data_IF_235499681690
#
_entry.id   IF_235499681690
#
_cell.length_a   1.000
_cell.length_b   1.000
_cell.length_c   1.000
_cell.angle_alpha   90.00
_cell.angle_beta   90.00
_cell.angle_gamma   90.00
#
_symmetry.space_group_name_H-M   'P 1'
#
loop_
_entity.id
_entity.type
_entity.pdbx_description
1 polymer ?
#
# COMPACT_ATOMS: atom_id res chain seq x y z
N UNK A 1 30.07 -21.72 45.86
CA UNK A 1 29.29 -20.85 45.15
C UNK A 1 28.94 -21.09 43.73
N UNK A 2 28.06 -22.25 43.23
CA UNK A 2 27.56 -21.90 41.18
C UNK A 2 27.27 -21.17 41.17
N UNK A 3 27.22 -20.11 40.13
CA UNK A 3 26.81 -19.01 39.21
C UNK A 3 25.65 -20.15 38.99
N UNK A 4 24.21 -19.62 39.18
CA UNK A 4 22.97 -19.74 38.28
C UNK A 4 23.26 -19.76 36.96
N UNK A 5 23.43 -20.98 36.21
CA UNK A 5 22.97 -20.70 34.63
C UNK A 5 21.65 -19.82 34.37
N UNK A 6 22.08 -18.78 33.62
CA UNK A 6 20.83 -18.04 32.96
C UNK A 6 20.53 -19.21 32.04
N UNK A 7 19.45 -19.82 32.23
CA UNK A 7 18.55 -20.18 31.60
C UNK A 7 18.18 -19.65 30.07
N UNK A 8 19.28 -20.30 29.12
CA UNK A 8 19.18 -19.21 27.95
C UNK A 8 17.74 -19.41 27.34
N UNK A 9 16.98 -18.62 27.41
CA UNK A 9 15.90 -18.80 27.01
C UNK A 9 16.09 -18.70 25.16
N UNK A 10 16.13 -20.09 24.08
CA UNK A 10 16.88 -20.14 23.02
C UNK A 10 16.09 -19.02 22.58
N UNK A 11 16.80 -18.03 21.48
CA UNK A 11 15.91 -17.15 21.14
C UNK A 11 14.75 -17.67 19.74
N UNK A 12 13.30 -17.25 20.00
CA UNK A 12 12.40 -18.33 19.95
C UNK A 12 12.68 -18.00 17.74
N UNK A 13 12.67 -19.10 17.28
CA UNK A 13 12.79 -19.33 15.87
C UNK A 13 12.27 -18.84 15.02
N UNK A 14 12.26 -17.65 15.02
CA UNK A 14 11.89 -16.71 13.86
C UNK A 14 12.32 -17.11 11.88
N UNK A 15 12.09 -18.71 12.02
CA UNK A 15 11.71 -18.62 10.68
C UNK A 15 10.92 -18.61 10.05
N UNK A 16 10.57 -18.35 8.89
CA UNK A 16 9.26 -18.26 7.77
C UNK A 16 7.82 -19.65 8.53
N UNK A 17 8.65 -20.74 8.60
CA UNK A 17 7.87 -21.62 9.41
C UNK A 17 7.08 -21.90 10.22
N UNK A 18 8.36 -21.43 11.18
CA UNK A 18 7.76 -21.12 12.66
C UNK A 18 7.04 -19.88 12.86
N UNK A 19 6.83 -19.11 12.38
CA UNK A 19 5.96 -17.35 12.17
C UNK A 19 4.72 -18.10 11.48
N UNK A 20 4.61 -18.87 10.72
CA UNK A 20 3.11 -19.39 9.58
C UNK A 20 2.32 -20.12 10.64
N UNK A 21 3.12 -21.08 11.36
CA UNK A 21 2.40 -21.60 12.49
C UNK A 21 2.50 -20.70 13.20
N UNK A 22 2.27 -20.65 13.98
CA UNK A 22 2.52 -19.45 15.18
C UNK A 22 1.00 -18.18 14.87
N UNK A 23 1.05 -18.00 13.24
CA UNK A 23 -0.24 -17.20 12.53
C UNK A 23 -1.23 -18.09 12.40
N UNK A 24 -0.99 -19.54 12.45
CA UNK A 24 -2.32 -20.30 12.16
C UNK A 24 -3.08 -20.96 13.71
N UNK A 25 -2.06 -20.57 14.54
CA UNK A 25 -2.79 -21.02 16.59
C UNK A 25 -3.85 -20.02 16.54
N UNK A 26 -5.58 -20.93 16.77
CA UNK A 26 -5.85 -19.77 18.19
C UNK A 26 -6.00 -19.06 18.80
N UNK A 27 -6.69 -18.13 18.89
CA UNK A 27 -6.56 -16.97 20.04
C UNK A 27 -6.65 -17.47 21.61
N UNK A 28 -7.28 -19.05 21.49
CA UNK A 28 -7.39 -19.35 23.29
C UNK A 28 -5.82 -20.18 23.24
N UNK A 29 -5.19 -20.37 22.31
CA UNK A 29 -3.74 -21.12 22.77
C UNK A 29 -2.87 -20.16 23.60
N UNK A 30 -2.45 -20.74 24.24
CA UNK A 30 -1.38 -19.96 25.44
C UNK A 30 0.16 -19.58 25.15
N UNK A 31 -0.05 -18.10 24.92
CA UNK A 31 1.73 -17.83 24.54
C UNK A 31 1.95 -16.88 25.25
N UNK A 32 2.58 -17.89 26.57
CA UNK A 32 2.72 -17.09 27.56
C UNK A 32 3.52 -15.65 27.69
N UNK A 33 4.73 -15.83 26.21
CA UNK A 33 5.78 -14.60 26.18
C UNK A 33 5.29 -13.92 24.87
N UNK A 34 4.38 -13.64 24.38
CA UNK A 34 3.92 -13.01 23.57
C UNK A 34 4.47 -11.65 23.06
N UNK A 35 4.64 -11.07 24.68
CA UNK A 35 4.66 -9.59 24.51
C UNK A 35 6.00 -9.48 24.32
N UNK A 36 6.87 -10.42 25.20
CA UNK A 36 8.59 -10.17 25.21
C UNK A 36 8.74 -10.38 23.47
N UNK A 37 8.40 -11.64 23.36
CA UNK A 37 8.60 -12.19 21.66
C UNK A 37 7.89 -10.53 20.40
N UNK A 38 7.32 -10.13 20.89
CA UNK A 38 7.02 -9.42 20.16
C UNK A 38 7.84 -7.87 20.31
N UNK A 39 8.68 -7.36 21.17
CA UNK A 39 9.19 -6.49 21.44
C UNK A 39 10.37 -7.16 21.32
N UNK A 40 10.88 -8.77 20.84
CA UNK A 40 12.59 -8.79 20.53
C UNK A 40 12.13 -9.10 18.94
N UNK A 41 11.14 -9.07 17.99
CA UNK A 41 11.11 -9.46 16.88
C UNK A 41 11.05 -7.38 16.58
N UNK A 42 10.75 -6.79 16.93
CA UNK A 42 10.64 -5.10 16.81
C UNK A 42 11.82 -4.54 17.32
N UNK A 43 12.68 -5.10 17.85
CA UNK A 43 14.17 -5.14 18.46
C UNK A 43 15.25 -5.37 17.26
N UNK A 44 15.17 -6.76 16.66
CA UNK A 44 15.44 -6.84 15.24
C UNK A 44 14.65 -6.89 13.93
N UNK A 45 14.23 -5.64 13.39
CA UNK A 45 13.33 -6.18 12.64
C UNK A 45 13.08 -7.50 11.10
N UNK A 46 12.11 -7.94 11.19
CA UNK A 46 11.82 -9.21 10.25
C UNK A 46 12.14 -8.57 8.54
N UNK A 47 12.83 -9.59 7.63
CA UNK A 47 12.98 -8.74 6.58
C UNK A 47 12.01 -9.35 5.89
N UNK A 48 10.80 -10.80 6.38
CA UNK A 48 10.25 -11.88 5.61
C UNK A 48 8.58 -10.84 5.79
N UNK A 49 8.43 -11.95 4.78
CA UNK A 49 6.81 -11.47 4.90
C UNK A 49 6.13 -12.35 6.51
N UNK A 50 6.41 -13.83 6.35
CA UNK A 50 5.59 -14.32 7.59
C UNK A 50 5.73 -13.81 8.91
N UNK A 51 7.14 -13.32 9.01
CA UNK A 51 7.74 -12.55 10.02
C UNK A 51 6.88 -11.27 10.38
N UNK A 52 6.11 -10.75 9.20
CA UNK A 52 5.60 -9.65 9.43
C UNK A 52 3.87 -10.14 9.96
N UNK A 53 3.64 -11.14 9.48
CA UNK A 53 1.97 -11.38 9.41
C UNK A 53 2.22 -11.76 11.38
N UNK A 54 3.82 -12.82 11.86
CA UNK A 54 3.45 -12.71 13.12
C UNK A 54 3.97 -11.96 14.20
N UNK A 55 4.22 -10.68 13.55
CA UNK A 55 4.24 -9.40 14.45
C UNK A 55 2.63 -9.32 14.73
N UNK A 56 1.78 -9.17 13.70
CA UNK A 56 0.56 -9.05 13.69
C UNK A 56 -0.19 -9.56 14.08
N UNK A 57 0.05 -10.81 14.19
CA UNK A 57 -0.95 -12.16 14.93
C UNK A 57 -0.33 -12.05 16.47
N UNK A 58 1.10 -11.60 16.67
CA UNK A 58 1.02 -11.67 18.93
C UNK A 58 0.47 -10.47 18.69
N UNK A 59 0.48 -9.13 18.17
CA UNK A 59 -0.31 -8.25 18.70
C UNK A 59 -1.72 -8.56 18.66
N UNK A 60 -2.30 -8.55 17.70
CA UNK A 60 -3.54 -8.83 17.48
C UNK A 60 -4.52 -10.16 18.75
N UNK A 61 -3.93 -10.77 18.58
CA UNK A 61 -4.14 -12.21 19.67
C UNK A 61 -3.90 -12.27 21.54
N UNK A 62 -2.07 -12.00 21.47
CA UNK A 62 -2.01 -12.23 22.90
C UNK A 62 -1.08 -11.15 23.59
N UNK A 63 -0.60 -10.31 22.67
CA UNK A 63 0.77 -9.50 23.29
C UNK A 63 -0.27 -8.11 23.95
N UNK A 64 -0.26 -7.61 24.77
CA UNK A 64 -0.39 -6.66 25.45
C UNK A 64 0.26 -5.51 25.52
N UNK A 65 -0.44 -4.28 25.11
CA UNK A 65 0.50 -3.24 25.26
C UNK A 65 1.41 -2.61 26.09
N UNK A 66 2.54 -2.40 25.47
CA UNK A 66 3.50 -1.37 26.53
C UNK A 66 4.19 -0.04 26.15
N UNK A 67 3.22 1.14 26.27
CA UNK A 67 3.29 2.22 25.32
C UNK A 67 5.05 2.66 25.83
N UNK A 68 5.69 2.56 26.97
CA UNK A 68 7.17 2.73 27.41
C UNK A 68 7.89 1.95 26.45
N UNK A 69 8.03 0.67 26.13
CA UNK A 69 8.56 -0.17 25.60
C UNK A 69 9.00 0.37 24.00
N UNK A 70 7.26 0.45 23.25
CA UNK A 70 7.58 0.79 22.00
C UNK A 70 7.79 1.74 21.52
N UNK A 71 7.88 2.76 22.89
CA UNK A 71 8.33 4.42 22.70
C UNK A 71 10.29 4.19 22.50
N UNK A 72 11.08 3.94 23.78
CA UNK A 72 12.02 3.12 23.31
C UNK A 72 12.39 2.67 22.14
N UNK A 73 11.51 1.28 21.83
CA UNK A 73 11.94 1.10 19.97
C UNK A 73 11.85 2.08 19.19
N UNK A 74 11.11 2.66 19.04
CA UNK A 74 10.56 3.87 18.58
C UNK A 74 12.22 5.28 17.72
N UNK A 75 12.41 5.47 19.32
CA UNK A 75 13.53 6.36 19.23
C UNK A 75 14.74 5.67 18.85
N UNK A 76 15.06 4.31 18.38
CA UNK A 76 16.01 3.60 18.14
C UNK A 76 15.98 3.72 16.21
N UNK A 77 14.62 3.54 15.90
CA UNK A 77 14.73 3.68 14.37
C UNK A 77 15.24 4.44 13.57
N UNK A 78 15.51 6.28 13.70
CA UNK A 78 16.34 6.67 12.98
C UNK A 78 17.99 6.80 13.01
N UNK A 79 18.45 5.93 14.02
CA UNK A 79 19.52 5.37 14.10
C UNK A 79 19.79 4.41 13.20
N UNK A 80 19.18 3.18 13.07
CA UNK A 80 19.52 2.23 12.39
C UNK A 80 19.84 2.41 11.68
N UNK A 81 20.77 1.42 10.57
CA UNK A 81 21.38 1.34 9.49
C UNK A 81 20.41 1.60 8.30
N UNK A 82 21.02 2.25 6.92
CA UNK A 82 19.60 2.33 6.42
C UNK A 82 18.75 1.56 5.53
N UNK A 83 19.29 0.30 5.76
CA UNK A 83 19.16 -0.94 4.59
C UNK A 83 17.99 -1.37 6.44
N UNK A 84 17.80 -1.07 7.61
CA UNK A 84 17.25 -1.73 8.30
C UNK A 84 15.82 -0.40 8.53
N UNK A 85 16.01 0.46 8.11
CA UNK A 85 15.13 1.13 8.52
C UNK A 85 13.69 0.98 7.86
N UNK A 86 13.82 0.82 6.50
CA UNK A 86 12.47 0.20 6.12
C UNK A 86 11.54 -1.17 6.51
N UNK A 87 12.76 -2.12 7.05
CA UNK A 87 12.44 -3.25 7.55
C UNK A 87 11.57 -2.75 9.02
N UNK A 88 12.33 -1.83 9.85
CA UNK A 88 11.76 -1.32 10.96
C UNK A 88 10.46 -0.60 11.04
N UNK A 89 10.21 0.17 10.38
CA UNK A 89 8.56 0.86 10.06
C UNK A 89 7.91 0.19 9.59
N UNK A 90 8.39 -1.14 8.70
CA UNK A 90 7.42 -2.56 8.37
C UNK A 90 7.30 -3.17 9.46
N UNK A 91 7.74 -3.27 10.29
CA UNK A 91 7.61 -4.31 11.32
C UNK A 91 6.64 -3.40 12.26
N UNK A 92 6.94 -1.76 12.57
CA UNK A 92 5.99 -0.77 13.03
C UNK A 92 4.60 -1.09 12.87
N UNK A 93 4.74 -0.97 11.66
CA UNK A 93 3.17 -0.62 10.60
C UNK A 93 2.28 -2.28 10.69
N UNK A 94 2.93 -3.02 10.46
CA UNK A 94 2.29 -4.59 10.92
C UNK A 94 2.06 -4.80 12.57
N UNK A 95 2.50 -4.27 13.63
CA UNK A 95 2.17 -4.23 14.35
C UNK A 95 1.48 -3.86 15.12
N UNK A 96 1.24 -2.16 14.71
CA UNK A 96 0.17 -1.17 14.62
C UNK A 96 -1.00 -2.00 13.89
N UNK A 97 -1.06 -2.62 12.60
CA UNK A 97 -2.45 -3.09 12.19
C UNK A 97 -3.33 -4.27 13.09
N UNK A 98 -2.03 -5.06 13.78
CA UNK A 98 -2.74 -5.79 14.37
C UNK A 98 -3.92 -5.21 15.82
N UNK A 99 -2.68 -4.63 16.29
CA UNK A 99 -3.90 -3.44 18.19
C UNK A 99 -4.70 -3.18 17.07
N UNK A 100 -4.66 -2.85 16.32
CA UNK A 100 -5.61 -1.14 15.60
C UNK A 100 -7.01 -2.36 15.04
N UNK A 101 -6.79 -3.53 14.48
CA UNK A 101 -7.46 -4.52 14.17
C UNK A 101 -8.52 -5.19 15.05
N UNK A 102 -8.08 -4.80 16.65
CA UNK A 102 -9.00 -5.44 17.43
C UNK A 102 -9.42 -4.34 18.29
N UNK A 103 -9.43 -3.05 17.84
CA UNK A 103 -9.60 -1.70 18.32
C UNK A 103 -8.87 -1.07 19.58
N UNK A 104 -7.45 -1.37 19.86
CA UNK A 104 -6.98 -1.24 20.83
C UNK A 104 -6.12 0.28 20.61
N UNK A 105 -6.46 1.16 21.45
CA UNK A 105 -5.93 2.34 21.19
C UNK A 105 -4.46 2.28 20.74
N UNK A 106 -3.33 1.58 21.32
CA UNK A 106 -2.27 1.96 20.97
C UNK A 106 -1.85 1.96 19.41
N UNK A 107 -2.87 1.03 18.99
CA UNK A 107 -2.61 1.15 17.34
C UNK A 107 -2.68 1.69 16.85
N UNK A 108 -3.39 3.32 16.91
CA UNK A 108 -3.75 3.97 16.14
C UNK A 108 -2.36 5.27 16.93
N UNK A 109 -1.72 5.25 17.83
CA UNK A 109 -0.98 6.00 18.12
C UNK A 109 0.46 5.80 17.41
N UNK A 110 0.60 4.29 17.30
CA UNK A 110 1.62 3.93 16.35
C UNK A 110 1.49 4.51 15.02
N UNK A 111 -0.12 4.55 14.39
CA UNK A 111 0.08 4.93 13.13
C UNK A 111 0.45 6.74 13.37
N UNK A 112 -0.46 7.01 14.11
CA UNK A 112 -0.11 9.05 14.43
C UNK A 112 1.60 8.76 14.44
N UNK A 113 2.68 8.16 15.15
CA UNK A 113 3.62 8.20 15.11
C UNK A 113 4.30 8.33 13.80
N UNK A 114 3.90 7.26 12.49
CA UNK A 114 4.27 6.68 11.26
C UNK A 114 3.90 8.19 10.52
N UNK A 115 2.66 8.58 11.06
CA UNK A 115 2.40 9.95 10.25
C UNK A 115 3.17 11.33 10.40
N UNK A 116 3.30 11.36 11.51
CA UNK A 116 4.31 12.23 12.39
C UNK A 116 5.39 11.98 11.25
N UNK A 117 6.58 10.91 11.52
CA UNK A 117 7.64 10.73 10.74
C UNK A 117 7.34 11.04 9.60
N UNK A 118 6.30 10.41 8.68
CA UNK A 118 6.06 10.56 7.14
C UNK A 118 6.12 12.41 6.79
N UNK A 119 5.58 13.19 7.70
CA UNK A 119 5.61 14.22 7.61
C UNK A 119 7.23 15.14 7.86
N UNK A 120 7.64 14.67 8.98
CA UNK A 120 8.62 15.33 9.33
C UNK A 120 10.39 15.25 9.03
N UNK A 121 10.12 14.20 8.65
CA UNK A 121 11.33 13.29 8.96
C UNK A 121 11.89 13.30 7.12
N UNK A 122 13.03 13.70 6.92
CA UNK A 122 13.48 13.64 5.46
C UNK A 122 13.82 12.46 5.16
N UNK A 123 14.14 11.70 5.90
CA UNK A 123 15.04 9.99 5.73
C UNK A 123 14.70 9.20 5.93
N UNK A 124 13.23 9.66 6.40
CA UNK A 124 12.39 8.37 7.19
C UNK A 124 10.44 8.17 6.41
N UNK A 125 10.69 9.23 6.31
CA UNK A 125 9.43 10.11 5.20
C UNK A 125 8.81 9.05 4.32
N UNK A 126 9.52 8.50 2.86
CA UNK A 126 9.25 7.88 2.05
C UNK A 126 9.38 5.87 2.63
N UNK A 127 10.09 6.18 3.91
CA UNK A 127 9.59 4.69 4.17
C UNK A 127 8.32 4.32 4.98
N UNK A 128 8.04 5.50 5.87
CA UNK A 128 7.02 5.56 6.74
C UNK A 128 5.40 5.12 5.50
N UNK A 129 5.76 6.24 4.48
CA UNK A 129 4.57 6.27 3.53
C UNK A 129 4.45 4.63 2.66
N UNK A 130 5.32 3.94 2.57
CA UNK A 130 5.72 2.62 1.79
C UNK A 130 4.82 1.61 3.34
N UNK A 131 4.96 1.79 4.29
CA UNK A 131 4.48 1.14 5.53
C UNK A 131 3.37 1.14 5.96
N UNK A 132 2.85 2.28 5.28
CA UNK A 132 1.09 2.79 5.66
C UNK A 132 0.05 1.66 4.20
N UNK A 133 0.98 0.58 3.62
CA UNK A 133 0.52 0.19 2.89
C UNK A 133 -0.40 -1.21 3.63
N UNK A 134 0.17 -1.29 4.55
CA UNK A 134 -0.36 -2.82 5.55
C UNK A 134 -2.02 -2.07 5.44
N UNK A 135 -2.54 -0.75 5.92
CA UNK A 135 -3.50 -0.89 6.34
C UNK A 135 -4.97 -0.92 5.00
N UNK A 136 -4.40 -1.19 3.69
CA UNK A 136 -5.01 -1.30 2.99
C UNK A 136 -4.81 -3.49 2.34
N UNK A 137 -4.21 -3.43 2.62
CA UNK A 137 -3.51 -4.92 2.54
C UNK A 137 -5.15 -5.61 2.73
N UNK A 138 -5.38 -6.68 1.97
CA UNK A 138 -6.53 -7.65 2.34
C UNK A 138 -6.01 -9.03 2.46
N UNK A 139 -5.50 -9.32 3.78
CA UNK A 139 -4.67 -10.95 3.91
C UNK A 139 -5.85 -11.44 4.33
N UNK A 140 -5.62 -13.21 3.85
CA UNK A 140 -6.96 -13.96 4.25
C UNK A 140 -6.39 -14.65 4.99
N UNK A 141 -5.13 -14.66 5.49
CA UNK A 141 -4.27 -14.62 7.06
C UNK A 141 -5.02 -13.53 8.18
N UNK A 142 -5.66 -12.49 8.02
CA UNK A 142 -5.72 -11.51 9.18
C UNK A 142 -7.34 -12.02 8.95
N UNK A 143 -7.94 -12.92 9.58
CA UNK A 143 -9.47 -13.46 9.39
C UNK A 143 -9.83 -13.84 10.86
N UNK A 144 -11.24 -13.73 10.86
CA UNK A 144 -11.84 -14.22 12.53
C UNK A 144 -11.72 -15.57 12.32
N UNK A 145 -11.72 -16.13 11.04
CA UNK A 145 -11.59 -18.14 11.04
C UNK A 145 -10.24 -18.36 11.93
N UNK A 146 -9.15 -17.89 11.33
CA UNK A 146 -7.77 -17.74 11.76
C UNK A 146 -7.53 -17.43 13.12
N UNK A 147 -8.32 -16.53 14.01
CA UNK A 147 -8.66 -16.24 16.16
C UNK A 147 -8.11 -15.05 15.39
N UNK A 148 -8.27 -13.89 14.79
CA UNK A 148 -7.87 -12.63 14.44
C UNK A 148 -9.51 -11.71 14.86
N UNK A 149 -9.01 -10.89 15.91
CA UNK A 149 -10.14 -10.04 16.02
C UNK A 149 -10.28 -8.69 15.19
N UNK A 150 -11.03 -8.51 14.44
CA UNK A 150 -11.06 -7.90 13.28
C UNK A 150 -12.69 -7.09 13.22
N UNK A 151 -12.41 -5.68 13.77
CA UNK A 151 -13.28 -4.57 13.97
C UNK A 151 -12.84 -3.84 12.86
N UNK A 152 -13.63 -4.28 11.43
CA UNK A 152 -13.57 -3.32 10.41
C UNK A 152 -13.92 -1.81 9.69
N UNK A 153 -14.56 -1.54 10.85
CA UNK A 153 -15.55 -0.12 10.87
C UNK A 153 -14.36 0.87 11.72
N UNK A 154 -13.65 0.31 12.51
CA UNK A 154 -12.86 0.71 13.43
C UNK A 154 -11.17 1.23 12.46
N UNK A 155 -10.90 0.11 11.80
CA UNK A 155 -9.32 0.19 11.14
C UNK A 155 -10.09 1.11 9.48
N UNK A 156 -11.02 0.76 9.33
CA UNK A 156 -11.63 1.52 8.08
C UNK A 156 -11.73 3.19 8.52
N UNK A 157 -12.01 3.59 9.53
CA UNK A 157 -12.43 5.20 9.63
C UNK A 157 -10.79 5.70 9.43
N UNK A 158 -9.89 4.71 10.88
CA UNK A 158 -8.59 5.11 11.10
C UNK A 158 -8.13 5.48 9.57
N UNK A 159 -7.88 4.44 8.69
CA UNK A 159 -7.47 4.46 7.20
C UNK A 159 -7.95 5.75 6.63
N UNK A 160 -9.23 6.17 6.10
CA UNK A 160 -9.59 7.07 6.22
C UNK A 160 -9.23 8.73 6.75
N UNK A 161 -8.92 9.10 7.88
CA UNK A 161 -8.85 9.40 8.58
C UNK A 161 -7.41 9.74 8.05
N UNK A 162 -6.62 9.19 8.23
CA UNK A 162 -5.68 8.95 7.93
C UNK A 162 -5.11 9.75 6.73
N UNK A 163 -5.88 9.29 5.23
CA UNK A 163 -6.40 9.56 4.21
C UNK A 163 -6.69 10.97 4.02
N UNK A 164 -7.26 11.60 4.25
CA UNK A 164 -8.06 12.81 4.80
C UNK A 164 -6.46 13.78 5.56
N UNK A 165 -5.97 13.39 6.31
CA UNK A 165 -4.73 14.15 6.73
C UNK A 165 -3.64 14.20 5.49
N UNK A 166 -3.76 13.29 5.42
CA UNK A 166 -2.39 13.32 3.92
C UNK A 166 -2.99 13.77 2.92
N UNK A 167 -4.30 14.68 2.64
CA UNK A 167 -4.33 14.77 1.28
C UNK A 167 -4.03 16.42 1.91
N UNK A 168 -4.33 17.28 3.30
CA UNK A 168 -4.99 18.24 4.01
C UNK A 168 -3.67 18.78 3.51
N UNK A 169 -2.60 17.33 4.13
CA UNK A 169 -0.99 17.98 4.23
C UNK A 169 -0.53 18.77 2.79
N UNK A 170 -0.77 17.47 1.54
CA UNK A 170 -0.70 18.03 -0.03
C UNK A 170 -1.44 19.15 -0.39
N UNK A 171 -2.63 19.97 -0.03
CA UNK A 171 -3.05 20.67 0.04
C UNK A 171 -1.84 21.98 0.41
N UNK A 172 -2.03 22.01 1.59
CA UNK A 172 -1.19 22.98 2.75
C UNK A 172 -0.04 22.96 1.98
N UNK A 173 1.05 22.66 1.07
CA UNK A 173 2.08 22.50 0.38
C UNK A 173 3.57 22.09 1.49
N UNK A 174 2.94 20.91 2.04
CA UNK A 174 3.89 19.99 3.00
C UNK A 174 5.43 20.35 2.18
N UNK A 175 5.79 20.20 2.91
CA UNK A 175 7.93 20.08 2.17
C UNK A 175 8.18 18.50 2.04
N UNK A 176 7.14 17.83 2.51
CA UNK A 176 7.33 15.98 2.44
C UNK A 176 6.35 15.84 1.00
N UNK A 177 6.03 16.50 0.29
CA UNK A 177 5.01 16.60 -0.84
C UNK A 177 5.66 14.75 -1.42
N UNK A 178 6.17 14.61 -1.54
CA UNK A 178 6.65 12.98 -1.80
C UNK A 178 6.06 11.99 -1.18
N UNK A 179 6.96 12.00 -0.02
CA UNK A 179 6.15 10.92 0.56
C UNK A 179 4.71 11.22 0.95
N UNK A 180 3.89 12.35 0.95
CA UNK A 180 2.31 12.25 1.35
C UNK A 180 1.74 12.03 -0.30
N UNK A 181 2.47 11.54 -1.36
CA UNK A 181 2.08 11.19 -2.72
C UNK A 181 1.69 9.71 -2.40
N UNK A 182 2.63 9.23 -2.15
CA UNK A 182 2.60 7.79 -2.07
C UNK A 182 2.29 7.58 -1.00
N UNK A 183 2.19 8.03 0.07
CA UNK A 183 1.12 7.61 1.09
C UNK A 183 -0.41 7.65 0.91
N UNK A 184 -0.98 8.74 0.53
CA UNK A 184 -2.13 8.70 -0.25
C UNK A 184 -2.36 7.28 -1.00
N UNK A 185 -1.33 7.55 -2.58
CA UNK A 185 -1.58 6.32 -3.32
C UNK A 185 -1.60 4.88 -2.73
N UNK A 186 -0.95 4.63 -1.55
CA UNK A 186 -0.84 3.07 -0.64
C UNK A 186 -2.26 3.28 -0.18
N UNK A 187 -2.72 4.27 0.89
CA UNK A 187 -4.41 4.75 0.98
C UNK A 187 -5.57 4.11 0.65
N UNK A 188 -5.32 5.13 -0.68
CA UNK A 188 -6.82 4.94 -1.13
C UNK A 188 -7.41 4.07 -1.70
N UNK A 189 -6.71 2.45 -1.92
CA UNK A 189 -7.26 1.48 -2.45
C UNK A 189 -8.48 0.73 -1.41
N UNK A 190 -7.85 1.09 -0.25
CA UNK A 190 -8.89 0.72 0.52
C UNK A 190 -9.98 2.22 1.01
N UNK A 191 -10.01 2.89 0.40
CA UNK A 191 -11.20 4.13 0.41
C UNK A 191 -12.15 3.68 0.22
N UNK A 192 -14.03 4.06 0.78
CA UNK A 192 -15.06 3.43 0.16
C UNK A 192 -14.75 4.55 -1.10
N UNK A 193 -15.63 3.83 -2.28
CA UNK A 193 -16.49 4.75 -2.94
C UNK A 193 -17.29 6.20 -2.60
N UNK A 194 -18.21 6.28 -1.68
CA UNK A 194 -18.66 7.64 -1.44
C UNK A 194 -17.39 8.39 -1.08
N UNK A 195 -16.51 7.98 -0.31
CA UNK A 195 -15.29 9.35 0.01
C UNK A 195 -14.45 9.22 -1.32
N UNK A 196 -14.27 8.02 -2.32
CA UNK A 196 -13.27 8.65 -3.73
C UNK A 196 -14.33 9.54 -4.19
N UNK A 197 -15.61 9.54 -4.35
CA UNK A 197 -16.37 10.39 -5.10
C UNK A 197 -16.69 12.09 -4.22
N UNK A 198 -16.85 12.09 -3.18
CA UNK A 198 -16.81 13.20 -2.57
C UNK A 198 -15.12 13.74 -2.94
N UNK A 199 -14.06 13.32 -3.12
CA UNK A 199 -12.53 14.11 -2.88
C UNK A 199 -11.85 13.68 -4.71
N UNK A 200 -12.87 12.95 -5.27
CA UNK A 200 -12.25 12.51 -6.78
C UNK A 200 -11.95 13.70 -7.29
N UNK A 201 -11.94 14.89 -7.24
CA UNK A 201 -11.57 15.91 -8.26
C UNK A 201 -10.07 16.85 -7.30
N UNK A 202 -10.04 16.39 -6.41
CA UNK A 202 -8.93 16.95 -5.42
C UNK A 202 -8.14 15.40 -6.03
N UNK A 203 -8.32 13.97 -5.88
CA UNK A 203 -6.89 13.03 -5.76
C UNK A 203 -6.52 13.31 -6.97
N UNK A 204 -7.57 12.94 -8.19
CA UNK A 204 -7.38 12.53 -9.52
C UNK A 204 -6.23 13.30 -10.30
N UNK A 205 -5.79 14.89 -9.71
CA UNK A 205 -4.95 15.29 -10.33
C UNK A 205 -3.62 14.67 -9.39
N UNK A 206 -3.70 14.15 -8.07
CA UNK A 206 -2.30 13.74 -7.50
C UNK A 206 -2.54 12.42 -8.07
N UNK A 207 -3.01 11.52 -8.27
CA UNK A 207 -2.32 10.38 -8.98
C UNK A 207 -1.98 10.27 -10.05
N UNK A 208 -2.30 11.30 -10.74
CA UNK A 208 -2.21 11.89 -12.53
C UNK A 208 -0.09 12.00 -12.39
N UNK A 209 0.09 13.06 -11.18
CA UNK A 209 1.25 12.94 -10.78
C UNK A 209 2.40 11.78 -10.16
N UNK A 210 1.75 11.23 -9.55
CA UNK A 210 2.49 9.73 -8.95
C UNK A 210 2.50 9.30 -9.54
N UNK A 211 1.41 8.41 -10.69
CA UNK A 211 1.92 7.83 -11.65
C UNK A 211 3.28 8.29 -12.28
N UNK A 212 3.58 9.50 -12.73
CA UNK A 212 4.75 9.79 -13.28
C UNK A 212 5.87 9.94 -12.19
N UNK A 213 5.82 9.59 -11.33
CA UNK A 213 7.18 9.54 -10.00
C UNK A 213 7.87 7.93 -10.64
N UNK A 214 9.31 7.79 -10.42
CA UNK A 214 10.18 6.83 -10.52
C UNK A 214 9.77 5.99 -9.21
N UNK A 215 9.02 5.29 -9.50
CA UNK A 215 8.63 4.07 -8.28
C UNK A 215 7.33 3.43 -8.83
N UNK A 216 8.18 1.86 -8.93
CA UNK A 216 7.07 1.34 -10.07
C UNK A 216 6.14 0.21 -8.63
N UNK A 217 6.32 0.08 -7.81
CA UNK A 217 4.74 -0.44 -7.13
C UNK A 217 3.82 0.79 -6.85
N UNK A 218 4.39 2.36 -6.44
CA UNK A 218 3.39 3.09 -6.61
C UNK A 218 3.09 3.29 -7.71
N UNK A 219 3.38 3.56 -9.03
CA UNK A 219 2.59 3.69 -10.18
C UNK A 219 2.05 2.47 -10.23
N UNK A 220 1.92 1.05 -9.99
CA UNK A 220 1.31 0.21 -9.92
C UNK A 220 0.30 0.10 -9.11
N UNK A 221 -0.04 0.45 -8.06
CA UNK A 221 -0.71 0.85 -6.84
C UNK A 221 -1.98 2.27 -7.67
N UNK A 222 -1.17 2.97 -8.00
CA UNK A 222 -2.06 4.29 -8.30
C UNK A 222 -2.82 3.65 -10.03
N UNK A 223 -2.10 2.99 -10.64
CA UNK A 223 -2.79 2.02 -11.98
C UNK A 223 -4.16 1.59 -11.65
N UNK A 224 -3.72 0.65 -10.18
CA UNK A 224 -5.11 -0.31 -9.99
C UNK A 224 -5.90 0.40 -9.44
N UNK A 225 -6.05 1.72 -8.99
CA UNK A 225 -6.43 2.61 -8.13
C UNK A 225 -7.50 3.57 -9.40
N UNK A 226 -6.65 3.95 -10.19
CA UNK A 226 -7.52 4.43 -11.44
C UNK A 226 -8.54 3.25 -12.21
N UNK A 227 -7.60 2.01 -12.42
CA UNK A 227 -8.71 1.32 -13.38
C UNK A 227 -9.88 1.30 -12.34
N UNK A 228 -9.85 1.16 -10.91
CA UNK A 228 -11.19 1.20 -9.90
C UNK A 228 -12.38 2.16 -10.12
N UNK A 229 -11.39 3.52 -9.94
CA UNK A 229 -12.49 4.71 -9.88
C UNK A 229 -12.96 5.46 -11.07
N UNK A 230 -12.34 4.53 -12.23
CA UNK A 230 -12.73 4.98 -13.71
C UNK A 230 -13.90 4.28 -13.82
N UNK A 231 -15.09 5.25 -13.94
CA UNK A 231 -16.83 4.70 -14.23
C UNK A 231 -17.40 6.43 -14.85
N UNK A 232 -18.07 5.92 -15.45
CA UNK A 232 -19.29 6.54 -16.09
C UNK A 232 -19.80 7.90 -15.51
N UNK A 233 -19.83 7.43 -13.78
CA UNK A 233 -20.13 8.38 -12.74
C UNK A 233 -19.06 9.77 -12.70
N UNK A 234 -17.86 9.00 -12.60
CA UNK A 234 -16.84 10.11 -12.82
C UNK A 234 -16.34 10.71 -14.40
N UNK A 235 -16.82 10.06 -14.96
CA UNK A 235 -17.32 11.20 -16.81
C UNK A 235 -16.13 12.45 -17.08
N UNK A 236 -16.55 13.50 -16.54
CA UNK A 236 -16.76 14.32 -16.29
C UNK A 236 -15.14 15.10 -15.69
N UNK A 237 -15.18 14.71 -14.42
CA UNK A 237 -13.53 15.08 -13.91
C UNK A 237 -12.23 14.18 -14.68
N UNK A 238 -13.25 13.11 -15.36
CA UNK A 238 -11.62 12.39 -15.96
C UNK A 238 -11.63 13.24 -17.12
N UNK A 239 -13.08 13.05 -18.07
CA UNK A 239 -12.48 14.05 -19.21
C UNK A 239 -11.49 14.95 -18.93
N UNK A 240 -11.63 16.17 -18.07
CA UNK A 240 -10.42 17.39 -17.64
C UNK A 240 -9.03 16.72 -17.82
N UNK A 241 -8.97 15.77 -16.92
CA UNK A 241 -7.23 15.24 -16.69
C UNK A 241 -6.80 14.04 -17.78
N UNK A 242 -7.68 13.63 -19.03
CA UNK A 242 -7.13 13.19 -20.04
C UNK A 242 -6.07 13.51 -20.87
N UNK A 243 -5.43 14.75 -20.72
CA UNK A 243 -4.16 15.76 -21.69
C UNK A 243 -3.01 14.99 -20.64
N UNK A 244 -3.18 14.86 -19.38
CA UNK A 244 -2.23 13.96 -18.20
C UNK A 244 -2.09 12.57 -18.33
N UNK A 245 -3.07 12.19 -17.75
CA UNK A 245 -3.62 10.73 -17.86
C UNK A 245 -3.47 9.74 -18.90
N UNK A 246 -3.83 10.16 -19.65
CA UNK A 246 -3.37 8.83 -21.58
C UNK A 246 -2.07 9.10 -21.30
N UNK A 247 -1.60 10.08 -21.75
CA UNK A 247 0.06 9.76 -21.77
C UNK A 247 0.84 9.10 -20.57
N UNK A 248 0.38 9.71 -19.38
CA UNK A 248 0.96 8.85 -18.18
C UNK A 248 0.75 7.26 -18.32
N UNK A 249 -0.56 7.33 -18.42
CA UNK A 249 -0.62 5.53 -18.46
C UNK A 249 -0.19 4.75 -19.36
N UNK A 250 0.25 5.55 -20.82
CA UNK A 250 1.23 4.94 -21.63
C UNK A 250 2.59 4.61 -21.05
N UNK A 251 2.91 5.60 -20.86
CA UNK A 251 4.44 5.67 -20.46
C UNK A 251 4.15 4.70 -19.11
N UNK A 252 3.52 4.55 -18.62
CA UNK A 252 3.36 3.26 -17.20
C UNK A 252 3.52 2.09 -18.34
N UNK A 253 2.53 1.68 -19.30
CA UNK A 253 2.27 0.73 -20.13
C UNK A 253 4.23 0.48 -20.62
N UNK A 254 4.67 1.14 -20.95
CA UNK A 254 6.29 0.61 -21.94
C UNK A 254 7.20 0.97 -20.55
N UNK A 255 6.80 0.93 -19.37
CA UNK A 255 8.19 0.50 -18.28
C UNK A 255 8.54 -0.68 -18.23
N UNK A 256 9.95 -0.60 -18.71
CA UNK A 256 10.77 -1.75 -18.34
C UNK A 256 10.81 -2.59 -16.93
N UNK A 257 11.01 -4.04 -17.39
CA UNK A 257 11.02 -4.99 -16.47
C UNK A 257 9.97 -4.76 -15.11
N UNK A 258 8.91 -4.43 -15.19
CA UNK A 258 7.54 -4.32 -14.38
C UNK A 258 6.70 -4.73 -15.36
N UNK A 259 6.16 -5.99 -15.71
CA UNK A 259 4.96 -6.44 -16.12
C UNK A 259 3.35 -6.32 -15.54
N UNK A 260 3.97 -6.19 -14.51
CA UNK A 260 2.30 -6.15 -13.70
C UNK A 260 1.94 -4.44 -13.83
N UNK A 261 2.89 -3.49 -13.84
CA UNK A 261 2.38 -2.40 -13.92
C UNK A 261 2.01 -1.79 -15.43
N UNK A 262 2.62 -2.55 -16.74
CA UNK A 262 2.09 -2.63 -18.01
C UNK A 262 0.93 -3.05 -17.72
N UNK A 263 0.46 -3.98 -17.08
CA UNK A 263 -0.55 -4.68 -17.68
C UNK A 263 -1.95 -3.98 -17.02
N UNK A 264 -1.61 -3.56 -15.66
CA UNK A 264 -3.01 -2.66 -14.85
C UNK A 264 -2.68 -1.05 -15.60
N UNK A 265 -1.76 -0.66 -16.35
CA UNK A 265 -1.99 0.86 -16.82
C UNK A 265 -2.45 0.37 -18.12
N UNK A 266 -2.42 -0.50 -19.14
CA UNK A 266 -3.26 -0.99 -20.02
C UNK A 266 -4.94 -1.21 -19.95
N UNK A 267 -5.25 -2.07 -19.03
CA UNK A 267 -6.33 -2.03 -18.48
C UNK A 267 -6.78 -0.44 -17.78
N UNK A 268 -6.19 0.30 -17.02
CA UNK A 268 -7.05 1.28 -16.85
C UNK A 268 -7.33 2.20 -18.19
N UNK A 269 -6.33 2.34 -19.37
CA UNK A 269 -6.46 2.90 -20.35
C UNK A 269 -7.87 2.21 -21.14
N UNK A 270 -8.15 0.86 -20.98
CA UNK A 270 -9.35 0.28 -21.68
C UNK A 270 -10.70 0.96 -20.77
N UNK A 271 -10.52 0.70 -19.49
CA UNK A 271 -11.56 0.74 -19.07
C UNK A 271 -12.24 2.78 -18.98
N UNK A 272 -11.03 3.50 -19.77
CA UNK A 272 -11.67 4.87 -19.84
C UNK A 272 -12.81 5.23 -21.26
N UNK A 273 -12.09 3.89 -21.76
CA UNK A 273 -13.30 3.54 -23.41
C UNK A 273 -15.03 3.83 -22.86
N UNK A 274 -15.08 2.57 -21.54
CA UNK A 274 -15.79 2.61 -21.23
C UNK A 274 -17.11 3.90 -20.23
N UNK A 275 -16.05 4.34 -19.45
CA UNK A 275 -16.47 6.02 -18.67
C UNK A 275 -16.53 6.69 -19.68
N UNK A 276 -15.68 7.15 -20.62
CA UNK A 276 -15.73 8.73 -21.14
C UNK A 276 -16.40 8.52 -22.43
N UNK A 277 -17.02 9.62 -22.62
CA UNK A 277 -17.52 9.83 -23.97
C UNK A 277 -16.56 10.13 -25.45
N UNK A 278 -17.00 9.30 -26.43
CA UNK A 278 -16.20 9.00 -27.43
C UNK A 278 -15.73 10.62 -28.22
N UNK A 279 -16.21 11.03 -27.90
CA UNK A 279 -16.24 12.61 -28.17
C UNK A 279 -14.16 13.13 -27.67
N UNK A 280 -14.68 13.34 -26.40
CA UNK A 280 -13.43 13.11 -25.43
C UNK A 280 -12.27 12.19 -25.30
N UNK A 281 -12.31 11.14 -26.10
CA UNK A 281 -11.63 10.21 -26.60
C UNK A 281 -10.32 10.07 -27.85
N UNK A 282 -11.10 11.02 -28.98
CA UNK A 282 -11.50 11.28 -30.39
C UNK A 282 -9.19 11.60 -30.63
N UNK A 283 -9.18 12.72 -29.73
CA UNK A 283 -7.98 13.23 -29.55
C UNK A 283 -6.90 12.68 -29.46
N UNK A 284 -7.07 11.26 -28.24
CA UNK A 284 -5.75 10.59 -27.87
C UNK A 284 -6.14 9.05 -28.35
N UNK A 285 -6.99 8.53 -29.56
CA UNK A 285 -7.48 7.59 -30.24
C UNK A 285 -5.84 7.73 -31.08
N UNK A 286 -5.74 8.03 -31.81
CA UNK A 286 -4.80 7.86 -32.33
C UNK A 286 -3.31 7.33 -31.75
N UNK A 287 -2.77 8.25 -30.85
CA UNK A 287 -2.04 7.90 -29.69
C UNK A 287 -1.50 6.92 -29.31
N UNK A 288 -2.89 6.67 -28.91
CA UNK A 288 -3.03 5.28 -28.21
C UNK A 288 -2.94 4.11 -28.95
N UNK A 289 -3.45 4.34 -30.17
CA UNK A 289 -3.50 3.02 -31.38
C UNK A 289 -2.06 2.49 -31.35
N UNK A 290 -1.31 3.81 -32.18
CA UNK A 290 0.05 4.08 -32.65
C UNK A 290 1.31 3.64 -31.40
N UNK A 291 0.90 3.77 -30.45
CA UNK A 291 1.87 3.30 -28.79
C UNK A 291 1.91 1.94 -28.52
N UNK A 292 0.71 1.20 -28.79
CA UNK A 292 0.49 0.01 -28.50
C UNK A 292 0.66 -0.51 -29.37
N UNK A 293 0.75 -0.45 -31.03
CA UNK A 293 1.64 -1.28 -32.02
C UNK A 293 2.81 -1.13 -32.68
N UNK A 294 3.87 0.11 -31.50
CA UNK A 294 5.04 -0.30 -31.91
C UNK A 294 6.07 -1.39 -31.29
N UNK A 295 6.50 -1.70 -32.24
CA UNK A 295 8.20 -3.05 -32.14
C UNK A 295 8.42 -3.19 -30.40
N UNK A 296 8.40 -4.50 -30.43
CA UNK A 296 8.75 -4.82 -28.83
C UNK A 296 8.10 -4.19 -27.55
N UNK A 297 6.94 -3.55 -27.92
CA UNK A 297 6.21 -2.76 -26.56
C UNK A 297 4.46 -3.39 -26.85
N UNK A 298 3.68 -3.29 -25.80
CA UNK A 298 1.91 -3.64 -26.37
C UNK A 298 1.91 -4.48 -26.54
N UNK A 299 1.46 -4.85 -28.37
CA UNK A 299 0.77 -5.94 -29.19
C UNK A 299 1.94 -6.57 -29.37
N UNK A 300 3.45 -6.45 -29.26
CA UNK A 300 4.28 -7.14 -29.42
C UNK A 300 5.55 -7.08 -28.01
N UNK A 301 5.05 -7.22 -26.83
CA UNK A 301 5.27 -7.64 -25.46
C UNK A 301 5.90 -8.86 -25.68
N UNK A 302 7.37 -9.07 -25.03
CA UNK A 302 7.85 -10.16 -24.37
C UNK A 302 6.89 -11.11 -23.35
N UNK A 303 6.21 -9.95 -22.70
CA UNK A 303 5.31 -10.70 -21.23
C UNK A 303 4.14 -11.52 -22.30
N UNK A 304 3.15 -12.39 -22.13
CA UNK A 304 2.35 -12.77 -22.96
C UNK A 304 0.99 -11.78 -22.41
N UNK A 305 0.86 -11.52 -20.98
CA UNK A 305 -0.01 -11.23 -20.13
C UNK A 305 0.08 -9.99 -20.53
N UNK A 306 0.98 -8.67 -20.98
CA UNK A 306 0.95 -7.53 -21.68
C UNK A 306 0.20 -7.49 -22.52
N UNK A 307 0.68 -8.32 -23.49
CA UNK A 307 0.16 -8.68 -25.17
C UNK A 307 -1.18 -8.56 -24.96
N UNK A 308 -1.70 -9.80 -24.42
CA UNK A 308 -3.41 -9.81 -24.07
C UNK A 308 -4.21 -8.17 -24.15
N UNK A 309 -3.44 -7.60 -22.33
CA UNK A 309 -3.79 -6.83 -22.01
C UNK A 309 -4.05 -5.63 -23.31
N UNK A 310 -3.04 -5.75 -24.21
CA UNK A 310 -2.54 -4.77 -25.23
C UNK A 310 -3.43 -4.80 -26.57
N UNK A 311 -3.86 -5.89 -26.71
CA UNK A 311 -4.90 -6.19 -28.13
C UNK A 311 -5.93 -5.77 -27.44
N UNK A 312 -6.85 -6.25 -26.25
CA UNK A 312 -7.49 -5.73 -25.38
C UNK A 312 -8.28 -3.98 -26.02
N UNK A 313 -7.01 -3.76 -25.52
CA UNK A 313 -7.23 -2.35 -24.97
C UNK A 313 -7.14 -1.68 -25.99
N UNK A 314 -6.10 -1.89 -27.33
CA UNK A 314 -6.26 -1.17 -28.47
C UNK A 314 -7.59 -1.58 -29.53
N UNK A 315 -8.38 -2.92 -29.33
CA UNK A 315 -9.21 -3.08 -29.89
C UNK A 315 -11.14 -2.52 -29.12
N UNK A 316 -10.65 -2.22 -27.78
CA UNK A 316 -11.79 -1.58 -27.12
C UNK A 316 -11.27 0.37 -28.27
N UNK A 317 -10.33 1.03 -27.88
CA UNK A 317 -9.91 2.77 -28.60
C UNK A 317 -10.22 2.57 -29.69
N UNK A 318 -10.16 1.27 -30.95
CA UNK A 318 -10.66 1.24 -32.18
C UNK A 318 -12.38 1.24 -32.14
N UNK A 319 -12.87 0.58 -31.12
CA UNK A 319 -14.29 0.49 -31.51
C UNK A 319 -14.71 1.80 -31.18
N UNK A 320 -14.18 3.00 -30.19
CA UNK A 320 -14.97 4.08 -30.14
C UNK A 320 -15.38 5.30 -31.01
N UNK A 321 -14.73 4.38 -32.56
CA UNK A 321 -15.12 5.22 -33.81
C UNK A 321 -16.93 5.47 -34.20
N UNK A 322 -17.50 4.07 -33.35
CA UNK A 322 -19.11 4.16 -33.78
C UNK A 322 -19.82 4.65 -32.64
#
# INVERSE_FOLDING_TARGET
GSPLASDGCAAPPWDAPCAAVMVGLPRAASVPYASAWLHDVLATPPSTLPQHWLLCALANKWATPDSAALERLWQRIPDAPPEARAAALDAWAWTACGWLSRAEPIGQQMLDTLYTCLIQDARLGMHAAHALRVLTLHSRLVSPSRGFVVRRLYRQRTMETMLIAVTEALEGRCAAREPCLVAMATLLPGATDALVSMHLTTWLPLLVHTLGMDDAPVRLTCAHTLQRIVSREHAAALAEHLPLLVPRLLDAAATPQAPRLRVAALQALQALTDAVPAAHLDAYRRQVVQALGRPHRGVDDAVRAVRTAAVDCRAAWYATQE
#
